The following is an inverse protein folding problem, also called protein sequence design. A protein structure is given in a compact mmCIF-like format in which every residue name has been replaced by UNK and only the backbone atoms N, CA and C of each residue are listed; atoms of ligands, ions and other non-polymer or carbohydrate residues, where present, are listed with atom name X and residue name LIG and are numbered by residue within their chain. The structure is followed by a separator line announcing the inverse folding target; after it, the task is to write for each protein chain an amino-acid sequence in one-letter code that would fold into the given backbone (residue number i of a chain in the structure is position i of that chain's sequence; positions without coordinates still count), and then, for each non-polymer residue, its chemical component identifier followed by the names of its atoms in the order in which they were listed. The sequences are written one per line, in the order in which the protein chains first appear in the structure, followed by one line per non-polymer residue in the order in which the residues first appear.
data_IF_084557320023
#
_entry.id   IF_084557320023
#
_cell.length_a   1.000
_cell.length_b   1.000
_cell.length_c   1.000
_cell.angle_alpha   90.00
_cell.angle_beta   90.00
_cell.angle_gamma   90.00
#
_symmetry.space_group_name_H-M   'P 1'
#
loop_
_entity.id
_entity.type
_entity.pdbx_description
1 polymer ?
#
# COMPACT_ATOMS: atom_id res chain seq x y z
N UNK A 1 -10.08 0.82 -12.74
CA UNK A 1 -9.76 -0.02 -12.00
C UNK A 1 -9.64 -1.38 -12.70
N UNK A 2 -8.94 -1.80 -13.84
CA UNK A 2 -8.43 -2.67 -14.42
C UNK A 2 -7.15 -2.38 -14.67
N UNK A 3 -6.32 -1.11 -14.21
CA UNK A 3 -5.09 -1.45 -14.17
C UNK A 3 -3.95 -1.90 -13.00
N UNK A 4 -4.45 -2.20 -11.63
CA UNK A 4 -3.22 -2.69 -10.79
C UNK A 4 -3.76 -4.13 -10.60
N UNK A 5 -4.88 -5.49 -11.57
CA UNK A 5 -4.94 -6.56 -11.49
C UNK A 5 -4.24 -7.14 -12.46
N UNK A 6 -3.43 -6.74 -13.51
CA UNK A 6 -2.32 -6.85 -14.61
C UNK A 6 -1.15 -6.95 -13.76
N UNK A 7 -0.79 -6.06 -12.88
CA UNK A 7 0.44 -5.72 -12.64
C UNK A 7 1.25 -6.86 -11.43
N UNK A 8 0.37 -7.99 -10.92
CA UNK A 8 0.96 -9.04 -10.63
C UNK A 8 1.05 -10.31 -11.45
N UNK A 9 0.18 -10.06 -12.20
CA UNK A 9 0.28 -11.31 -13.18
C UNK A 9 1.36 -11.44 -13.88
N UNK A 10 2.02 -10.08 -14.81
CA UNK A 10 3.14 -10.23 -15.19
C UNK A 10 4.49 -10.31 -14.52
N UNK A 11 4.40 -9.75 -13.48
CA UNK A 11 5.79 -9.78 -12.38
C UNK A 11 6.24 -11.04 -12.26
N UNK A 12 4.76 -11.92 -11.39
CA UNK A 12 5.29 -13.01 -10.55
C UNK A 12 5.56 -13.73 -11.78
N UNK A 13 4.96 -14.14 -12.98
CA UNK A 13 6.57 -15.27 -13.90
C UNK A 13 7.92 -14.53 -14.31
N UNK A 14 7.73 -12.77 -14.12
CA UNK A 14 8.59 -12.42 -14.61
C UNK A 14 10.10 -12.48 -13.05
N UNK A 15 9.51 -12.64 -12.46
CA UNK A 15 10.54 -13.02 -10.71
C UNK A 15 11.10 -14.31 -10.99
N UNK A 16 9.69 -15.37 -11.04
CA UNK A 16 10.04 -16.56 -11.09
C UNK A 16 10.97 -17.17 -12.04
N UNK A 17 11.20 -16.78 -13.40
CA UNK A 17 12.12 -17.24 -14.21
C UNK A 17 13.07 -16.19 -14.04
N UNK A 18 13.50 -14.77 -13.48
CA UNK A 18 14.88 -13.82 -13.41
C UNK A 18 15.42 -15.49 -11.94
N UNK A 19 14.70 -14.98 -10.94
CA UNK A 19 14.91 -16.33 -9.87
C UNK A 19 15.61 -17.63 -9.89
N UNK A 20 15.05 -18.15 -11.42
CA UNK A 20 15.53 -19.45 -11.59
C UNK A 20 16.85 -19.06 -12.25
N UNK A 21 16.88 -17.95 -13.32
CA UNK A 21 17.65 -17.77 -13.79
C UNK A 21 19.32 -16.91 -12.99
N UNK A 22 19.01 -16.64 -12.12
CA UNK A 22 20.00 -16.37 -10.77
C UNK A 22 20.34 -16.94 -10.11
N UNK A 23 19.52 -18.28 -9.31
CA UNK A 23 19.67 -19.82 -9.24
C UNK A 23 20.73 -20.52 -9.90
N UNK A 24 20.55 -20.59 -11.03
CA UNK A 24 20.99 -21.51 -11.97
C UNK A 24 22.75 -20.63 -12.25
N UNK A 25 22.87 -19.66 -12.09
CA UNK A 25 24.12 -18.82 -11.82
C UNK A 25 25.06 -18.66 -10.69
N UNK A 26 24.70 -19.34 -9.68
CA UNK A 26 25.12 -19.95 -8.52
C UNK A 26 25.14 -18.34 -7.27
N UNK A 27 24.60 -17.02 -7.76
CA UNK A 27 24.52 -16.33 -7.00
C UNK A 27 23.29 -16.07 -6.15
N UNK A 28 22.45 -17.02 -6.43
CA UNK A 28 21.50 -17.37 -4.98
C UNK A 28 21.13 -18.62 -4.69
N UNK A 29 22.22 -19.11 -3.99
CA UNK A 29 22.83 -19.81 -2.33
C UNK A 29 21.66 -19.45 -1.46
N UNK A 30 19.94 -20.08 -1.82
CA UNK A 30 19.24 -19.02 -0.43
C UNK A 30 19.44 -19.38 0.64
N UNK A 31 20.53 -20.57 0.97
CA UNK A 31 20.83 -20.76 2.37
C UNK A 31 21.51 -19.65 3.24
N UNK A 32 22.43 -18.66 2.42
CA UNK A 32 23.07 -17.33 3.25
C UNK A 32 22.39 -16.52 3.36
N UNK A 33 21.45 -16.25 2.60
CA UNK A 33 20.98 -14.93 2.38
C UNK A 33 20.04 -14.27 3.87
N UNK A 34 19.41 -15.10 3.88
CA UNK A 34 18.51 -15.50 5.52
C UNK A 34 18.99 -15.62 7.00
N UNK A 35 20.37 -16.00 6.53
CA UNK A 35 21.11 -16.26 8.01
C UNK A 35 21.71 -14.90 8.52
N UNK A 36 22.30 -14.16 7.42
CA UNK A 36 22.78 -12.99 7.75
C UNK A 36 21.26 -11.90 8.18
N UNK A 37 20.81 -11.95 7.74
CA UNK A 37 19.88 -10.78 8.38
C UNK A 37 18.63 -11.70 9.91
N UNK A 38 19.62 -11.88 11.09
CA UNK A 38 18.73 -11.95 12.25
C UNK A 38 17.74 -11.04 12.88
N UNK A 39 16.66 -10.54 11.86
CA UNK A 39 15.42 -10.02 12.80
C UNK A 39 14.52 -11.15 13.09
N UNK A 40 13.88 -10.44 13.93
CA UNK A 40 12.88 -11.43 14.47
C UNK A 40 11.57 -12.10 14.16
N UNK A 41 11.21 -13.26 13.58
CA UNK A 41 10.35 -13.90 12.49
C UNK A 41 8.97 -12.38 12.79
N UNK A 42 9.03 -11.99 14.01
CA UNK A 42 7.76 -10.66 13.86
C UNK A 42 8.27 -9.70 13.74
N UNK A 43 9.53 -8.74 13.35
CA UNK A 43 9.84 -7.50 13.00
C UNK A 43 10.01 -7.85 10.97
N UNK A 44 10.04 -8.83 10.45
CA UNK A 44 9.80 -9.37 9.45
C UNK A 44 8.54 -9.26 8.63
N UNK A 45 7.91 -10.18 9.72
CA UNK A 45 6.17 -9.91 9.39
C UNK A 45 5.32 -8.67 9.36
N UNK A 46 6.09 -7.79 10.48
CA UNK A 46 5.52 -6.68 10.53
C UNK A 46 6.05 -5.75 9.36
N UNK A 47 7.52 -5.82 8.95
CA UNK A 47 8.00 -4.96 8.18
C UNK A 47 6.86 -4.61 6.66
N UNK A 48 7.01 -6.40 6.31
CA UNK A 48 6.39 -7.03 5.09
C UNK A 48 5.08 -6.34 5.06
N UNK A 49 3.89 -7.03 6.15
CA UNK A 49 2.90 -6.02 6.35
C UNK A 49 2.47 -4.32 6.33
N UNK A 50 3.31 -3.90 6.97
CA UNK A 50 3.74 -2.23 6.98
C UNK A 50 4.21 -1.83 5.80
N UNK A 51 4.89 -2.66 5.03
CA UNK A 51 4.77 -1.75 4.00
C UNK A 51 3.47 -1.80 2.61
N UNK A 52 2.83 -3.20 2.55
CA UNK A 52 1.66 -3.78 1.84
C UNK A 52 1.02 -2.60 1.61
N UNK A 53 0.53 -2.52 3.45
CA UNK A 53 -0.67 -1.47 3.81
C UNK A 53 -0.41 -0.45 3.62
N UNK A 54 0.91 0.00 3.51
CA UNK A 54 1.33 1.53 2.99
C UNK A 54 1.02 1.83 1.93
N UNK A 55 1.74 0.84 1.55
CA UNK A 55 0.76 1.22 -0.21
C UNK A 55 -0.43 1.29 -0.49
N UNK A 56 -1.25 0.12 -0.18
CA UNK A 56 -2.62 0.28 -0.27
C UNK A 56 -3.08 1.76 0.23
N UNK A 57 -2.81 2.22 1.60
CA UNK A 57 -3.56 3.52 2.35
C UNK A 57 -2.96 4.27 1.27
N UNK A 58 -1.70 4.35 0.91
CA UNK A 58 -1.40 5.35 0.02
C UNK A 58 -2.60 5.74 -1.13
N UNK A 59 -2.54 4.79 -1.88
CA UNK A 59 -3.71 4.77 -3.10
C UNK A 59 -4.87 5.15 -2.75
N UNK A 60 -5.19 4.83 -1.56
CA UNK A 60 -6.91 5.13 -0.97
C UNK A 60 -6.33 6.45 -1.05
N UNK A 61 -5.98 7.13 -0.38
CA UNK A 61 -5.78 8.32 -0.11
C UNK A 61 -5.64 9.51 -1.47
N UNK A 62 -4.70 8.85 -2.22
CA UNK A 62 -4.43 9.29 -3.66
C UNK A 62 -6.74 9.39 -4.67
N UNK A 63 -6.86 8.47 -4.41
CA UNK A 63 -8.13 8.07 -4.94
C UNK A 63 -9.40 8.76 -3.78
N UNK A 64 -9.13 9.01 -2.87
CA UNK A 64 -9.56 9.91 -1.67
C UNK A 64 -9.20 11.61 -2.30
N UNK A 65 -8.51 12.26 -2.53
CA UNK A 65 -8.43 13.41 -3.18
C UNK A 65 -9.02 13.61 -4.87
N UNK A 66 -8.50 12.16 -5.57
CA UNK A 66 -9.07 12.71 -6.81
C UNK A 66 -10.47 11.90 -7.08
N UNK A 67 -11.31 11.54 -5.98
CA UNK A 67 -12.37 11.62 -6.33
C UNK A 67 -13.65 13.19 -5.88
N UNK A 68 -12.91 13.94 -5.68
CA UNK A 68 -13.16 14.98 -5.55
C UNK A 68 -13.54 15.82 -6.92
N UNK A 69 -14.75 16.16 -7.06
CA UNK A 69 -15.24 16.67 -8.27
C UNK A 69 -14.29 17.99 -8.22
N UNK A 70 -13.80 18.32 -10.02
CA UNK A 70 -13.24 19.81 -10.10
C UNK A 70 -13.57 20.75 -10.30
N UNK A 71 -14.96 21.04 -9.67
CA UNK A 71 -15.52 22.19 -10.02
C UNK A 71 -15.73 22.74 -8.17
N UNK A 72 -15.21 21.88 -7.63
CA UNK A 72 -14.96 22.26 -6.33
C UNK A 72 -13.44 23.26 -6.40
N UNK A 73 -12.81 22.88 -6.75
CA UNK A 73 -11.54 24.38 -7.21
C UNK A 73 -11.63 25.08 -7.65
N UNK A 74 -12.46 24.52 -9.19
CA UNK A 74 -12.85 26.38 -10.10
C UNK A 74 -14.22 26.88 -8.99
N UNK A 75 -14.60 26.60 -7.98
CA UNK A 75 -15.56 27.68 -7.20
C UNK A 75 -14.70 28.01 -6.00
N UNK A 76 -13.76 27.10 -5.38
CA UNK A 76 -12.82 27.94 -4.35
C UNK A 76 -12.06 29.47 -5.37
N UNK A 77 -10.89 28.97 -6.57
CA UNK A 77 -10.94 29.32 -7.49
C UNK A 77 -11.17 31.13 -7.11
N UNK A 78 -13.12 31.16 -7.93
CA UNK A 78 -13.68 31.72 -8.06
C UNK A 78 -14.51 33.08 -6.52
N UNK A 79 -13.76 32.21 -5.40
CA UNK A 79 -13.85 32.77 -4.05
C UNK A 79 -12.57 33.63 -3.87
N UNK A 80 -11.65 33.71 -4.61
CA UNK A 80 -10.51 34.22 -4.55
C UNK A 80 -9.31 33.63 -3.43
N UNK A 81 -9.37 32.61 -3.37
CA UNK A 81 -9.00 31.30 -2.16
C UNK A 81 -7.69 30.88 -3.03
N UNK A 82 -6.72 31.11 -2.32
CA UNK A 82 -5.20 30.43 -3.11
C UNK A 82 -5.29 28.84 -3.03
N UNK A 83 -4.60 28.40 -3.57
CA UNK A 83 -4.45 26.87 -3.86
C UNK A 83 -3.96 25.99 -2.53
N UNK A 84 -3.32 26.40 -1.61
CA UNK A 84 -3.41 26.22 -0.26
C UNK A 84 -4.41 26.21 0.57
N UNK A 85 -4.76 27.42 0.53
CA UNK A 85 -6.12 27.48 1.06
C UNK A 85 -7.33 26.53 0.58
N UNK A 86 -7.54 26.56 -0.60
CA UNK A 86 -8.76 25.88 -1.42
C UNK A 86 -8.60 24.38 -1.14
N UNK A 87 -7.09 24.12 -0.77
CA UNK A 87 -6.42 22.60 -0.43
C UNK A 87 -6.67 22.44 0.99
N UNK A 88 -6.64 23.48 1.97
CA UNK A 88 -6.89 22.68 3.34
C UNK A 88 -8.06 23.43 3.77
N UNK A 89 -9.20 23.84 3.12
CA UNK A 89 -9.95 24.43 3.47
C UNK A 89 -11.23 23.74 2.52
N UNK A 90 -11.16 23.05 1.48
CA UNK A 90 -12.28 22.55 0.63
C UNK A 90 -12.12 21.23 0.60
N UNK A 91 -10.94 20.88 -0.43
CA UNK A 91 -10.49 19.84 -0.74
C UNK A 91 -10.11 18.59 0.72
N UNK A 92 -8.99 19.12 1.36
CA UNK A 92 -8.60 18.31 2.60
C UNK A 92 -9.90 17.18 3.50
N UNK A 93 -10.65 18.04 4.06
CA UNK A 93 -11.45 17.53 4.58
C UNK A 93 -13.38 17.02 3.96
N UNK A 94 -13.12 17.52 2.33
CA UNK A 94 -13.87 16.62 1.67
C UNK A 94 -13.16 15.06 1.58
N UNK A 95 -11.79 15.16 1.54
CA UNK A 95 -11.53 14.08 0.80
C UNK A 95 -11.29 13.09 1.80
N UNK A 96 -10.69 13.72 2.82
CA UNK A 96 -10.75 12.76 4.51
C UNK A 96 -12.20 12.24 4.91
N UNK A 97 -13.28 12.69 4.67
CA UNK A 97 -14.90 12.26 5.08
C UNK A 97 -14.97 10.96 3.95
N UNK A 98 -14.74 11.13 3.03
CA UNK A 98 -15.15 10.41 1.72
C UNK A 98 -14.03 8.65 2.28
N UNK A 99 -12.36 9.17 2.39
CA UNK A 99 -11.23 8.30 2.69
C UNK A 99 -11.99 7.61 4.24
N UNK A 100 -12.39 7.79 4.80
CA UNK A 100 -12.27 7.23 6.19
C UNK A 100 -13.20 6.16 6.20
N UNK A 101 -14.25 5.83 6.14
CA UNK A 101 -15.19 4.94 6.15
C UNK A 101 -14.60 3.88 5.12
N UNK A 102 -14.06 3.49 3.94
CA UNK A 102 -13.30 2.85 3.67
C UNK A 102 -12.14 2.12 4.26
N UNK A 103 -11.18 3.03 4.56
CA UNK A 103 -9.98 2.82 5.40
C UNK A 103 -10.79 2.20 6.66
N UNK A 104 -11.34 2.09 7.49
CA UNK A 104 -12.25 1.82 8.30
C UNK A 104 -12.23 0.43 8.11
N UNK A 105 -12.91 -0.27 6.85
CA UNK A 105 -13.06 -1.90 6.63
C UNK A 105 -12.01 -2.42 6.47
N UNK A 106 -10.93 -1.73 5.92
CA UNK A 106 -9.61 -2.15 5.39
C UNK A 106 -8.68 -2.81 6.62
N UNK A 107 -8.80 -1.59 7.92
CA UNK A 107 -8.38 -1.64 9.47
C UNK A 107 -8.67 -2.69 9.56
N UNK A 108 -10.04 -2.89 9.80
CA UNK A 108 -10.71 -4.44 10.38
C UNK A 108 -9.93 -5.49 9.66
N UNK A 109 -10.14 -5.60 8.40
CA UNK A 109 -9.36 -6.63 7.74
C UNK A 109 -8.03 -6.74 8.34
N UNK A 110 -7.09 -6.20 8.10
CA UNK A 110 -6.31 -6.06 8.85
C UNK A 110 -5.42 -6.63 9.83
N UNK A 111 -6.56 -6.27 11.12
CA UNK A 111 -6.57 -6.86 12.25
C UNK A 111 -6.79 -8.73 12.40
N UNK A 112 -7.21 -9.16 11.46
CA UNK A 112 -7.83 -10.26 11.39
C UNK A 112 -6.67 -10.80 10.88
N UNK A 113 -5.36 -10.51 9.79
CA UNK A 113 -4.20 -11.41 8.75
C UNK A 113 -3.19 -10.79 10.02
N UNK A 114 -3.72 -9.84 11.15
CA UNK A 114 -1.87 -9.80 11.86
C UNK A 114 -2.30 -11.16 13.24
N UNK A 115 -3.44 -11.15 13.31
CA UNK A 115 -3.86 -12.19 14.17
C UNK A 115 -3.45 -14.44 13.53
N UNK A 116 -3.38 -13.89 12.28
CA UNK A 116 -3.40 -15.03 11.41
C UNK A 116 -1.68 -15.38 11.06
N UNK A 117 -0.73 -14.46 11.12
CA UNK A 117 0.27 -13.87 11.41
C UNK A 117 0.98 -14.54 12.43
N UNK A 118 0.56 -14.27 14.38
CA UNK A 118 0.66 -14.87 15.21
C UNK A 118 0.77 -16.34 15.19
N UNK A 119 -0.67 -16.39 14.56
CA UNK A 119 -0.94 -18.00 14.83
C UNK A 119 0.51 -18.80 14.15
N UNK A 120 1.30 -18.62 13.01
CA UNK A 120 1.94 -19.03 12.07
C UNK A 120 3.07 -19.43 12.82
N UNK A 121 3.73 -18.10 14.11
CA UNK A 121 4.56 -18.14 14.67
C UNK A 121 4.63 -19.15 15.81
N UNK A 122 3.29 -19.71 16.25
CA UNK A 122 3.13 -20.11 17.77
C UNK A 122 3.33 -21.79 17.10
N UNK A 123 3.71 -22.15 15.92
CA UNK A 123 3.71 -23.43 15.80
C UNK A 123 5.35 -24.20 15.40
#
# INVERSE_FOLDING_TARGET
MGQFVIFPVFIVPGINNLGVSLAEAGILQPENFLEEFKIEFLARGIVALAFSYGAFSSEIFRAGIQSIEKGQREAASALGLSWFQSFRFVIMPQALRRVLPPMGNDFIAMLKETSLLFRIRCR
#
